data_IF_822686798480
#
_entry.id   IF_822686798480
#
_cell.length_a   1.000
_cell.length_b   1.000
_cell.length_c   1.000
_cell.angle_alpha   90.00
_cell.angle_beta   90.00
_cell.angle_gamma   90.00
#
_symmetry.space_group_name_H-M   'P 1'
#
loop_
_entity.id
_entity.type
_entity.pdbx_description
1 polymer ?
#
# COMPACT_ATOMS: atom_id res chain seq x y z
N UNK A 1 -13.02 23.12 7.66
CA UNK A 1 -12.74 21.79 6.62
C UNK A 1 -11.10 22.05 5.59
N UNK A 2 -10.80 20.97 5.73
CA UNK A 2 -9.65 20.51 5.09
C UNK A 2 -9.84 20.52 3.25
N UNK A 3 -9.29 20.76 2.45
CA UNK A 3 -9.75 20.80 1.21
C UNK A 3 -8.43 20.09 0.79
N UNK A 4 -7.82 19.67 1.07
CA UNK A 4 -6.67 18.37 0.85
C UNK A 4 -6.91 17.24 2.18
N UNK A 5 -6.31 16.31 1.25
CA UNK A 5 -5.43 14.84 2.14
C UNK A 5 -4.01 15.06 2.20
N UNK A 6 -3.93 14.97 3.14
CA UNK A 6 -2.56 14.79 3.90
C UNK A 6 -2.27 13.35 3.70
N UNK A 7 -1.57 12.31 2.99
CA UNK A 7 -0.97 10.81 3.20
C UNK A 7 0.42 11.13 3.38
N UNK A 8 0.67 10.17 4.55
CA UNK A 8 2.22 9.29 4.86
C UNK A 8 1.95 8.42 4.61
N UNK A 9 3.73 8.15 3.71
CA UNK A 9 3.69 6.84 3.41
C UNK A 9 4.53 6.28 4.94
N UNK A 10 4.70 5.07 5.43
CA UNK A 10 4.30 4.59 6.44
C UNK A 10 5.72 2.96 6.27
N UNK A 11 6.24 2.55 7.22
CA UNK A 11 6.49 1.28 6.75
C UNK A 11 6.70 0.08 8.62
N UNK A 12 6.10 0.75 9.64
CA UNK A 12 6.23 0.41 10.83
C UNK A 12 4.93 0.79 11.18
N UNK A 13 4.94 0.35 12.72
CA UNK A 13 4.05 0.78 13.84
C UNK A 13 4.25 2.20 14.44
N UNK A 14 5.54 1.87 14.65
CA UNK A 14 5.85 3.46 15.00
C UNK A 14 6.12 4.77 14.04
N UNK A 15 6.36 4.54 12.89
CA UNK A 15 6.28 5.50 11.60
C UNK A 15 4.78 5.80 11.26
N UNK A 16 4.01 4.63 11.69
CA UNK A 16 2.49 5.13 11.53
C UNK A 16 1.60 5.72 12.63
N UNK A 17 2.28 5.91 13.78
CA UNK A 17 1.55 6.56 15.21
C UNK A 17 2.58 7.94 15.12
N UNK A 18 3.77 7.84 14.41
CA UNK A 18 4.31 9.76 14.49
C UNK A 18 3.44 10.40 13.48
N UNK A 19 2.82 9.35 12.10
CA UNK A 19 2.33 10.32 11.23
C UNK A 19 0.48 10.54 11.96
N UNK A 20 0.03 9.88 12.35
CA UNK A 20 -1.17 10.15 12.92
C UNK A 20 -1.04 11.29 14.08
N UNK A 21 0.15 11.16 14.68
CA UNK A 21 0.05 12.17 16.03
C UNK A 21 0.39 13.57 15.58
N UNK A 22 1.48 13.43 13.99
CA UNK A 22 1.34 14.66 13.38
C UNK A 22 0.75 15.02 12.24
N UNK A 23 -1.18 14.74 12.18
CA UNK A 23 -2.08 15.35 11.77
C UNK A 23 -2.28 14.49 10.15
N UNK A 24 -1.62 13.18 10.09
CA UNK A 24 -2.11 12.63 8.77
C UNK A 24 -3.53 12.30 8.50
N UNK A 25 -4.22 12.32 7.59
CA UNK A 25 -5.81 12.06 7.33
C UNK A 25 -5.46 10.85 7.12
N UNK A 26 -4.51 10.12 6.11
CA UNK A 26 -4.65 8.65 5.71
C UNK A 26 -3.08 8.18 5.52
N UNK A 27 -3.10 6.92 6.03
CA UNK A 27 -1.59 6.40 5.68
C UNK A 27 -1.83 5.63 4.33
N UNK A 28 -0.61 5.62 3.52
CA UNK A 28 -0.19 4.83 2.54
C UNK A 28 0.99 3.62 3.22
N UNK A 29 0.40 2.22 3.57
CA UNK A 29 1.31 1.46 4.42
C UNK A 29 2.07 0.52 3.47
N UNK A 30 3.59 0.74 3.62
CA UNK A 30 4.31 -0.04 2.37
C UNK A 30 5.08 -1.22 3.37
N UNK A 31 6.20 -1.94 2.70
CA UNK A 31 7.27 -2.37 3.56
C UNK A 31 8.29 -1.73 2.67
N UNK A 32 9.19 -1.66 3.24
CA UNK A 32 10.79 -1.80 2.14
C UNK A 32 10.70 0.15 1.52
N UNK A 33 10.46 1.20 2.87
CA UNK A 33 10.73 2.27 1.57
C UNK A 33 11.82 3.25 1.15
N UNK A 34 12.90 2.07 1.90
CA UNK A 34 14.27 2.43 1.17
C UNK A 34 14.44 2.05 -0.27
N UNK A 35 13.56 1.28 -0.59
CA UNK A 35 13.75 1.17 -2.25
C UNK A 35 12.82 0.90 -3.00
N UNK A 36 11.74 1.72 -2.40
CA UNK A 36 10.45 2.64 -2.89
C UNK A 36 9.16 2.22 -2.57
N UNK A 37 9.39 0.87 -1.69
CA UNK A 37 8.06 0.52 -1.03
C UNK A 37 7.84 -0.68 -1.74
N UNK A 38 7.42 -2.02 -1.30
CA UNK A 38 6.59 -3.21 -1.48
C UNK A 38 5.16 -2.95 -0.92
N UNK A 39 4.82 -4.33 -1.11
CA UNK A 39 3.60 -4.98 -0.41
C UNK A 39 4.07 -5.18 1.05
N UNK A 40 3.20 -4.63 2.16
CA UNK A 40 3.34 -4.62 2.94
C UNK A 40 2.72 -6.21 3.20
N UNK A 41 3.18 -6.54 5.10
CA UNK A 41 2.32 -7.58 5.47
C UNK A 41 1.32 -7.53 6.29
N UNK A 42 0.37 -8.19 6.31
CA UNK A 42 -1.17 -7.97 6.89
C UNK A 42 -1.22 -7.71 8.07
N UNK A 43 -0.20 -8.81 9.07
CA UNK A 43 0.22 -8.15 10.41
C UNK A 43 0.82 -6.88 10.92
N UNK A 44 1.19 -6.47 9.91
CA UNK A 44 1.91 -4.59 10.09
C UNK A 44 0.22 -3.79 9.80
N UNK A 45 -0.25 -3.81 9.13
CA UNK A 45 -1.76 -3.64 8.88
C UNK A 45 -2.66 -3.45 10.30
N UNK A 46 -2.83 -4.91 10.51
CA UNK A 46 -3.69 -5.18 12.07
C UNK A 46 -2.88 -4.61 13.25
N UNK A 47 -1.75 -4.41 13.43
CA UNK A 47 -0.93 -3.88 14.57
C UNK A 47 -1.53 -2.55 14.76
N UNK A 48 -1.25 -1.79 13.55
CA UNK A 48 -1.69 -0.35 13.39
C UNK A 48 -3.15 -0.36 13.64
N UNK A 49 -3.79 -1.05 13.10
CA UNK A 49 -5.38 -0.89 13.08
C UNK A 49 -6.16 -1.26 14.56
N UNK A 50 -5.24 -1.77 15.31
CA UNK A 50 -5.62 -1.74 16.56
C UNK A 50 -5.50 -0.92 17.54
N UNK A 51 -5.00 0.18 16.71
CA UNK A 51 -4.02 1.70 17.61
C UNK A 51 -4.49 2.86 17.38
N UNK A 52 -5.35 2.80 15.78
CA UNK A 52 -5.98 3.73 15.07
C UNK A 52 -7.02 3.18 14.00
N UNK A 53 -8.02 3.71 13.93
CA UNK A 53 -8.99 3.91 12.90
C UNK A 53 -8.65 4.63 11.65
N UNK A 54 -7.67 5.29 10.96
CA UNK A 54 -6.91 6.17 10.25
C UNK A 54 -7.14 5.37 8.98
N UNK A 55 -7.31 5.77 7.83
CA UNK A 55 -7.49 5.40 6.70
C UNK A 55 -6.36 5.01 6.45
N UNK A 56 -6.55 3.92 5.45
CA UNK A 56 -5.35 3.13 5.30
C UNK A 56 -5.32 2.69 3.64
N UNK A 57 -4.17 2.88 2.90
CA UNK A 57 -4.49 2.01 1.96
C UNK A 57 -3.09 1.33 1.35
N UNK A 58 -2.84 0.12 1.54
CA UNK A 58 -1.98 -0.58 1.48
C UNK A 58 -0.97 -0.63 -0.44
N UNK A 59 0.07 -0.69 -0.18
CA UNK A 59 0.56 -0.47 -1.47
C UNK A 59 0.81 -1.85 -2.08
N UNK A 60 0.43 -2.48 -2.92
CA UNK A 60 0.67 -3.96 -3.58
C UNK A 60 1.60 -3.54 -4.90
N UNK A 61 3.16 -4.15 -4.02
CA UNK A 61 3.99 -4.28 -5.40
C UNK A 61 4.70 -5.46 -5.04
N UNK A 62 4.72 -6.10 -5.71
CA UNK A 62 5.63 -7.79 -4.98
C UNK A 62 6.72 -7.46 -5.36
N UNK A 63 7.38 -6.91 -5.96
CA UNK A 63 8.95 -6.69 -5.77
C UNK A 63 9.47 -5.25 -6.11
N UNK A 64 10.79 -5.16 -5.95
CA UNK A 64 11.08 -4.24 -6.62
C UNK A 64 11.63 -3.86 -7.61
N UNK A 65 11.92 -2.33 -8.63
CA UNK A 65 11.93 -2.74 -10.11
C UNK A 65 10.83 -2.04 -10.84
N UNK A 66 10.50 -2.21 -12.26
CA UNK A 66 9.96 -1.67 -12.64
C UNK A 66 8.22 -2.78 -12.58
N UNK A 67 7.30 -1.93 -13.35
CA UNK A 67 5.95 -2.44 -12.36
C UNK A 67 5.15 -3.16 -14.07
N UNK A 68 5.93 -3.88 -14.68
CA UNK A 68 6.08 -4.93 -15.74
C UNK A 68 5.99 -6.33 -15.30
N UNK A 69 5.07 -6.76 -14.82
CA UNK A 69 4.84 -8.19 -13.72
C UNK A 69 4.85 -9.17 -14.78
N UNK A 70 4.99 -10.43 -14.69
CA UNK A 70 4.99 -11.83 -15.13
C UNK A 70 3.04 -11.81 -14.60
N UNK A 71 2.91 -13.10 -15.15
CA UNK A 71 1.41 -13.49 -15.00
C UNK A 71 1.79 -14.30 -13.37
N UNK A 72 2.62 -14.52 -12.71
CA UNK A 72 2.80 -15.21 -11.34
C UNK A 72 2.79 -14.00 -10.47
N UNK A 73 3.52 -13.42 -10.73
CA UNK A 73 3.48 -11.95 -10.39
C UNK A 73 2.15 -10.83 -10.01
N UNK A 74 1.36 -11.32 -11.26
CA UNK A 74 0.26 -10.37 -11.15
C UNK A 74 -1.04 -11.35 -10.29
N UNK A 75 -0.54 -12.99 -10.27
CA UNK A 75 -1.44 -13.44 -9.93
C UNK A 75 -1.31 -13.42 -8.24
N UNK A 76 0.09 -13.11 -7.68
CA UNK A 76 0.48 -12.23 -5.83
C UNK A 76 -0.76 -11.14 -6.20
N UNK A 77 -0.31 -10.29 -6.98
CA UNK A 77 -1.08 -8.90 -6.71
C UNK A 77 -2.44 -8.98 -6.66
N UNK A 78 -2.96 -9.93 -7.43
CA UNK A 78 -4.47 -10.00 -7.08
C UNK A 78 -4.80 -10.86 -5.56
N UNK A 79 -4.03 -11.56 -5.73
CA UNK A 79 -4.36 -12.01 -3.88
C UNK A 79 -4.06 -11.38 -2.55
N UNK A 80 -3.01 -10.31 -3.12
CA UNK A 80 -2.66 -9.26 -2.01
C UNK A 80 -4.15 -8.21 -2.27
N UNK A 81 -4.32 -7.93 -3.09
CA UNK A 81 -5.71 -7.11 -2.96
C UNK A 81 -6.37 -7.59 -2.26
N UNK A 82 -7.30 -8.46 -2.42
CA UNK A 82 -8.26 -9.73 -2.29
C UNK A 82 -7.67 -9.65 -0.19
N UNK A 83 -6.19 -10.18 -0.17
CA UNK A 83 -6.49 -9.95 1.25
C UNK A 83 -6.40 -8.68 2.30
N UNK A 84 -6.07 -7.91 1.70
CA UNK A 84 -6.02 -6.77 2.16
C UNK A 84 -7.36 -5.89 2.11
N UNK A 85 -8.18 -6.54 1.33
CA UNK A 85 -9.73 -5.95 1.22
C UNK A 85 -10.42 -6.75 2.57
N UNK A 86 -10.19 -7.95 2.61
CA UNK A 86 -10.60 -8.77 4.00
C UNK A 86 -10.38 -8.26 5.06
N UNK A 87 -9.34 -7.69 5.12
CA UNK A 87 -9.00 -7.84 6.55
C UNK A 87 -9.29 -5.72 6.72
N UNK A 88 -9.81 -5.30 5.51
CA UNK A 88 -10.75 -4.29 6.06
C UNK A 88 -9.69 -2.79 5.57
N UNK A 89 -8.66 -3.19 5.19
CA UNK A 89 -7.80 -1.80 4.50
C UNK A 89 -9.16 -0.93 3.38
N UNK A 90 -8.94 0.30 3.68
CA UNK A 90 -10.02 1.19 2.87
C UNK A 90 -9.39 1.68 1.18
N UNK A 91 -8.30 0.89 0.72
CA UNK A 91 -7.69 0.85 -0.53
C UNK A 91 -6.40 0.62 -0.73
N UNK A 92 -6.57 0.66 -2.35
CA UNK A 92 -5.10 0.12 -2.05
C UNK A 92 -4.05 0.51 -3.68
N UNK A 93 -3.07 0.69 -3.37
CA UNK A 93 -2.13 1.36 -4.46
C UNK A 93 -1.48 0.41 -5.26
N UNK A 94 -1.69 0.68 -6.71
CA UNK A 94 -0.74 -0.28 -7.47
C UNK A 94 -0.57 0.11 -8.61
N UNK A 95 0.12 0.18 -9.79
CA UNK A 95 0.24 0.14 -10.60
C UNK A 95 0.95 -1.18 -12.11
N UNK A 96 0.79 -1.07 -13.07
CA UNK A 96 0.70 -2.33 -13.88
C UNK A 96 0.91 -1.76 -15.38
N UNK A 97 2.19 -1.89 -15.86
CA UNK A 97 2.94 -1.53 -16.78
C UNK A 97 3.12 -2.23 -18.20
N UNK A 98 2.87 -2.28 -19.46
CA UNK A 98 3.60 -3.11 -20.62
C UNK A 98 4.70 -3.06 -20.44
N UNK A 99 5.08 -4.17 -21.71
CA UNK A 99 6.72 -3.74 -21.57
C UNK A 99 6.65 -2.25 -22.09
N UNK A 100 6.22 -1.85 -23.34
CA UNK A 100 6.46 -0.38 -23.75
C UNK A 100 6.87 0.91 -23.04
N UNK A 101 5.92 0.48 -21.53
CA UNK A 101 6.16 1.75 -20.20
C UNK A 101 4.78 2.03 -20.12
N UNK A 102 3.81 1.55 -21.27
CA UNK A 102 2.61 2.23 -20.73
C UNK A 102 1.36 1.14 -20.18
N UNK A 103 0.23 1.84 -20.08
CA UNK A 103 -0.69 1.21 -18.81
C UNK A 103 -1.10 -0.16 -19.19
N UNK A 104 -1.26 -0.76 -18.40
CA UNK A 104 -1.24 -2.29 -18.71
C UNK A 104 -3.17 -2.37 -18.25
N UNK A 105 -4.17 -1.88 -19.22
CA UNK A 105 -5.46 -1.96 -19.10
C UNK A 105 -5.90 -3.01 -19.03
N UNK A 106 -5.00 -4.46 -19.31
CA UNK A 106 -5.80 -6.17 -19.46
C UNK A 106 -5.53 -6.50 -18.14
N UNK A 107 -4.88 -5.92 -17.35
CA UNK A 107 -4.80 -6.31 -16.13
C UNK A 107 -5.00 -6.08 -14.80
#
# INVERSE_FOLDING_TARGET
>A
MKEYILEACVDSVESAMAAVAGGADRLELCSNLIIGGTTPGPWLFEEIRKRSDIRIHALIRPRFGDFCYTDAEFSIIKKAVEDFRKIGAEGVVFGILKPDGTLNMEQ
#
